data_IF_401159639910
#
_entry.id   IF_401159639910
#
_cell.length_a   1.000
_cell.length_b   1.000
_cell.length_c   1.000
_cell.angle_alpha   90.00
_cell.angle_beta   90.00
_cell.angle_gamma   90.00
#
_symmetry.space_group_name_H-M   'P 1'
#
loop_
_entity.id
_entity.type
_entity.pdbx_description
1 polymer ?
#
# COMPACT_ATOMS: atom_id res chain seq x y z
N UNK A 1 13.14 26.43 23.37
CA UNK A 1 11.45 26.17 23.30
C UNK A 1 11.52 26.55 21.38
N UNK A 2 11.98 25.21 21.27
CA UNK A 2 11.13 24.35 20.74
C UNK A 2 11.04 22.41 21.31
N UNK A 3 10.44 21.89 22.20
CA UNK A 3 10.87 20.96 22.94
C UNK A 3 9.50 20.56 21.65
N UNK A 4 9.55 18.92 20.94
CA UNK A 4 8.93 18.65 20.51
C UNK A 4 8.72 18.16 18.78
N UNK A 5 9.83 17.81 18.06
CA UNK A 5 9.59 17.15 17.29
C UNK A 5 10.10 15.77 17.31
N UNK A 6 9.90 14.89 18.51
CA UNK A 6 10.25 13.52 19.21
C UNK A 6 8.68 12.60 18.90
N UNK A 7 7.76 13.15 18.07
CA UNK A 7 6.55 12.82 17.84
C UNK A 7 5.32 12.76 16.33
N UNK A 8 5.65 12.98 15.74
CA UNK A 8 5.65 13.09 14.06
C UNK A 8 6.28 11.44 13.19
N UNK A 9 5.33 10.59 13.16
CA UNK A 9 6.11 9.43 11.68
C UNK A 9 4.58 10.08 10.62
N UNK A 10 4.51 11.31 10.24
CA UNK A 10 3.53 11.52 9.35
C UNK A 10 3.52 11.15 8.26
N UNK A 11 4.73 10.40 7.45
CA UNK A 11 5.06 9.85 6.31
C UNK A 11 4.32 7.73 6.63
N UNK A 12 4.49 7.54 7.40
CA UNK A 12 3.66 6.51 8.11
C UNK A 12 2.36 6.32 8.22
N UNK A 13 1.85 7.55 8.82
CA UNK A 13 0.58 7.61 8.85
C UNK A 13 -0.40 8.02 8.16
N UNK A 14 0.70 8.69 7.12
CA UNK A 14 -0.27 9.59 5.77
C UNK A 14 -0.64 8.02 4.55
N UNK A 15 1.04 7.10 4.80
CA UNK A 15 1.03 6.02 3.91
C UNK A 15 -0.17 4.93 4.08
N UNK A 16 -0.25 4.57 5.48
CA UNK A 16 -1.26 3.49 5.99
C UNK A 16 -2.59 4.77 5.68
N UNK A 17 -3.28 5.62 5.60
CA UNK A 17 -4.46 6.48 5.62
C UNK A 17 -4.69 6.47 4.34
N UNK A 18 -3.91 7.21 3.06
CA UNK A 18 -4.13 6.69 1.89
C UNK A 18 -4.13 4.95 1.59
N UNK A 19 -3.71 4.19 2.16
CA UNK A 19 -3.73 2.31 2.21
C UNK A 19 -5.46 1.91 2.37
N UNK A 20 -5.62 2.69 3.61
CA UNK A 20 -6.91 2.43 4.09
C UNK A 20 -8.23 3.06 3.30
N UNK A 21 -8.25 4.52 3.18
CA UNK A 21 -9.42 4.73 2.26
C UNK A 21 -8.78 4.80 0.94
N UNK A 22 -7.91 3.76 0.18
CA UNK A 22 -8.03 3.10 -1.15
C UNK A 22 -9.20 2.06 -0.81
N UNK A 23 -9.04 1.05 0.33
CA UNK A 23 -9.53 -0.34 0.42
C UNK A 23 -10.82 -0.30 0.83
N UNK A 24 -10.83 0.95 1.72
CA UNK A 24 -12.38 1.66 2.02
C UNK A 24 -13.68 1.99 0.63
N UNK A 25 -12.73 3.16 -0.42
CA UNK A 25 -13.33 3.70 -1.62
C UNK A 25 -13.31 1.88 -2.41
N UNK A 26 -12.77 0.86 -2.47
CA UNK A 26 -12.95 -0.52 -3.62
C UNK A 26 -13.69 -0.96 -2.58
N UNK A 27 -14.42 -1.08 -1.58
CA UNK A 27 -15.12 -1.80 -0.82
C UNK A 27 -16.54 -1.23 -1.14
N UNK A 28 -16.85 0.12 -0.89
CA UNK A 28 -18.01 1.03 -0.68
C UNK A 28 -18.45 0.90 -2.36
N UNK A 29 -17.50 1.02 -3.59
CA UNK A 29 -18.06 0.84 -4.46
C UNK A 29 -18.50 -0.32 -5.35
N UNK A 30 -18.49 -1.60 -4.29
CA UNK A 30 -19.37 -2.71 -5.38
C UNK A 30 -20.78 -3.28 -4.91
N UNK A 31 -21.28 -3.58 -5.80
CA UNK A 31 -22.46 -3.57 -5.77
C UNK A 31 -23.53 -4.77 -5.12
N UNK A 32 -22.53 -5.71 -4.25
CA UNK A 32 -22.98 -6.13 -3.07
C UNK A 32 -23.39 -7.89 -3.93
N UNK A 33 -24.26 -8.53 -3.26
CA UNK A 33 -25.16 -9.27 -3.52
C UNK A 33 -26.68 -9.01 -4.47
N UNK A 34 -26.81 -9.26 -5.71
CA UNK A 34 -27.67 -8.60 -6.24
C UNK A 34 -28.41 -9.53 -6.67
N UNK A 35 -29.85 -9.97 -6.63
CA UNK A 35 -31.24 -11.47 -7.01
C UNK A 35 -30.56 -10.69 -8.80
N UNK A 36 -30.64 -12.19 -9.93
CA UNK A 36 -30.58 -11.87 -11.16
C UNK A 36 -31.55 -12.62 -11.90
N UNK A 37 -32.25 -13.34 -10.59
CA UNK A 37 -32.82 -14.61 -11.13
C UNK A 37 -33.88 -14.76 -10.37
N UNK A 38 -35.24 -15.89 -10.52
CA UNK A 38 -36.04 -16.69 -9.20
C UNK A 38 -34.87 -17.48 -8.18
N UNK A 39 -33.43 -18.28 -8.83
CA UNK A 39 -32.90 -18.81 -8.03
C UNK A 39 -31.30 -18.31 -7.91
N UNK A 40 -31.05 -17.55 -9.30
CA UNK A 40 -29.74 -16.75 -9.43
C UNK A 40 -29.26 -15.11 -8.67
N UNK A 41 -28.18 -15.81 -8.23
CA UNK A 41 -27.68 -14.00 -7.84
C UNK A 41 -26.46 -13.88 -8.22
N UNK A 42 -25.94 -12.45 -8.47
CA UNK A 42 -24.78 -12.05 -8.60
C UNK A 42 -24.22 -11.33 -7.31
N UNK A 43 -22.80 -11.89 -7.23
CA UNK A 43 -22.31 -11.27 -6.28
C UNK A 43 -20.62 -10.56 -6.70
N UNK A 44 -20.91 -8.79 -6.26
CA UNK A 44 -19.27 -8.33 -6.38
C UNK A 44 -18.99 -7.63 -4.95
N UNK A 45 -17.68 -8.14 -4.84
CA UNK A 45 -17.38 -7.56 -3.31
C UNK A 45 -16.45 -6.32 -3.50
N UNK A 46 -15.89 -6.13 -4.88
CA UNK A 46 -14.50 -4.85 -5.11
C UNK A 46 -14.89 -4.74 -6.28
N UNK A 47 -15.19 -3.38 -6.73
CA UNK A 47 -15.48 -2.86 -8.18
C UNK A 47 -13.74 -3.06 -8.44
N UNK A 48 -13.67 -4.00 -9.65
CA UNK A 48 -12.21 -4.37 -10.13
C UNK A 48 -11.30 -3.15 -10.50
N UNK A 49 -12.02 -2.18 -11.15
CA UNK A 49 -11.36 -0.89 -11.69
C UNK A 49 -10.78 -0.29 -10.77
N UNK A 50 -11.03 -0.02 -9.55
CA UNK A 50 -10.36 0.65 -8.34
C UNK A 50 -9.32 -0.47 -8.38
N UNK A 51 -8.96 -1.67 -8.44
CA UNK A 51 -7.65 -2.35 -7.76
C UNK A 51 -6.13 -1.74 -8.66
N UNK A 52 -6.54 -1.65 -9.63
CA UNK A 52 -5.09 -0.87 -10.41
C UNK A 52 -4.80 0.41 -9.37
N UNK A 53 -5.72 1.30 -9.19
CA UNK A 53 -5.44 2.47 -8.01
C UNK A 53 -4.54 2.29 -7.19
N UNK A 54 -4.34 0.99 -6.07
CA UNK A 54 -3.40 0.45 -5.34
C UNK A 54 -1.53 0.60 -5.96
N UNK A 55 -1.47 0.91 -6.97
CA UNK A 55 -0.19 1.03 -7.66
C UNK A 55 -0.27 2.24 -7.69
N UNK A 56 -0.88 3.61 -7.55
CA UNK A 56 -1.27 4.51 -7.34
C UNK A 56 0.09 4.79 -5.86
N UNK A 57 -0.25 3.94 -5.18
CA UNK A 57 0.39 4.55 -3.78
C UNK A 57 1.84 3.82 -3.77
N UNK A 58 2.44 3.38 -4.75
CA UNK A 58 3.47 3.02 -4.47
C UNK A 58 4.86 4.33 -4.82
N UNK A 59 4.03 5.59 -5.49
CA UNK A 59 4.69 6.69 -5.43
C UNK A 59 4.56 7.32 -3.80
N UNK A 60 3.79 7.87 -3.16
CA UNK A 60 3.67 8.10 -2.03
C UNK A 60 5.03 7.17 -0.94
N UNK A 61 4.77 5.80 -1.39
CA UNK A 61 6.05 4.68 -0.58
C UNK A 61 7.17 5.37 -0.84
N UNK A 62 7.41 5.55 -2.23
CA UNK A 62 9.23 6.06 -2.44
C UNK A 62 9.21 7.30 -1.47
N UNK A 63 8.39 8.39 -2.20
CA UNK A 63 8.74 9.36 -1.41
C UNK A 63 9.00 9.69 0.05
N UNK A 64 7.96 8.76 1.09
CA UNK A 64 7.65 8.74 2.41
C UNK A 64 9.04 8.19 2.68
N UNK A 65 9.66 6.64 2.16
CA UNK A 65 10.88 6.40 2.13
C UNK A 65 12.03 7.15 2.20
N UNK A 66 11.83 8.09 1.05
CA UNK A 66 13.19 8.88 0.80
C UNK A 66 13.10 10.29 1.56
N UNK A 67 12.08 10.41 2.19
CA UNK A 67 12.31 11.21 3.26
C UNK A 67 12.60 10.69 4.74
N UNK A 68 12.24 9.60 4.93
CA UNK A 68 11.89 8.55 6.49
C UNK A 68 12.91 7.28 5.89
N UNK A 69 13.92 6.97 5.81
CA UNK A 69 14.85 6.05 5.43
C UNK A 69 14.82 5.09 6.48
N UNK A 70 15.09 6.03 7.40
CA UNK A 70 15.14 4.91 9.21
C UNK A 70 13.97 4.06 9.35
N UNK A 71 12.86 4.29 8.89
CA UNK A 71 11.54 3.65 9.23
C UNK A 71 10.81 2.75 7.90
N UNK A 72 11.43 2.71 6.71
CA UNK A 72 11.13 2.23 5.69
C UNK A 72 10.59 0.46 5.77
N UNK A 73 10.84 -0.30 6.26
CA UNK A 73 9.79 -1.53 6.08
C UNK A 73 8.32 -1.07 7.32
N UNK A 74 8.88 -0.20 7.94
CA UNK A 74 7.33 0.34 8.50
C UNK A 74 6.16 1.04 7.57
N UNK A 75 6.68 1.53 6.62
CA UNK A 75 6.26 2.20 5.98
C UNK A 75 5.60 1.28 5.00
N UNK A 76 6.92 0.31 4.06
CA UNK A 76 6.44 -0.28 3.55
C UNK A 76 4.91 -1.56 3.86
N UNK A 77 5.11 -1.62 5.42
CA UNK A 77 3.91 -2.73 5.93
C UNK A 77 2.49 -1.69 6.14
N UNK A 78 2.78 -0.75 6.36
CA UNK A 78 1.62 0.32 6.41
C UNK A 78 1.12 0.52 4.79
N UNK A 79 1.74 0.33 4.01
CA UNK A 79 1.08 -0.06 2.63
C UNK A 79 0.51 -1.37 2.29
N UNK A 80 1.47 -2.24 2.90
CA UNK A 80 0.92 -3.64 2.45
C UNK A 80 -0.52 -4.36 2.98
N UNK A 81 -0.14 -4.20 4.42
CA UNK A 81 -0.98 -4.56 5.56
C UNK A 81 -2.50 -4.08 4.92
N UNK A 82 -3.18 -3.06 5.08
CA UNK A 82 -4.28 -2.71 4.43
C UNK A 82 -5.04 -3.44 3.02
N UNK A 83 -3.72 -4.00 1.99
CA UNK A 83 -3.86 -4.75 0.82
C UNK A 83 -4.28 -6.14 1.63
N UNK A 84 -3.80 -6.91 2.10
CA UNK A 84 -3.75 -7.82 2.84
C UNK A 84 -5.55 -7.91 3.69
N UNK A 85 -5.27 -7.06 3.85
CA UNK A 85 -6.99 -6.96 4.77
C UNK A 85 -8.44 -6.89 3.70
N UNK A 86 -8.02 -6.36 2.71
CA UNK A 86 -8.79 -6.13 1.67
C UNK A 86 -9.28 -7.77 0.80
N UNK A 87 -7.72 -8.40 0.96
CA UNK A 87 -8.02 -9.96 0.36
C UNK A 87 -8.42 -10.54 1.28
N UNK A 88 -8.32 -10.36 2.23
CA UNK A 88 -9.11 -11.35 3.67
C UNK A 88 -10.47 -11.48 3.74
N UNK A 89 -11.07 -10.36 3.40
CA UNK A 89 -12.51 -9.49 3.76
C UNK A 89 -13.08 -10.16 2.19
N UNK A 90 -12.61 -10.28 1.44
CA UNK A 90 -13.58 -10.69 0.32
C UNK A 90 -13.42 -12.23 -0.12
N UNK A 91 -12.11 -12.83 0.29
CA UNK A 91 -12.36 -14.02 0.59
C UNK A 91 -13.42 -14.78 1.84
N UNK A 92 -13.17 -13.87 2.95
CA UNK A 92 -14.11 -14.48 4.22
C UNK A 92 -15.71 -14.68 3.76
N UNK A 93 -15.74 -12.81 2.58
CA UNK A 93 -17.58 -13.21 2.36
C UNK A 93 -17.81 -13.99 1.53
N UNK A 94 -16.80 -14.84 0.41
CA UNK A 94 -17.34 -15.64 -0.48
C UNK A 94 -17.30 -16.51 -0.02
N UNK A 95 -16.78 -17.48 0.71
CA UNK A 95 -16.41 -18.96 1.32
C UNK A 95 -17.58 -19.09 1.65
N UNK A 96 -18.82 -17.90 1.70
CA UNK A 96 -20.25 -18.17 2.14
C UNK A 96 -20.89 -18.40 0.75
N UNK A 97 -20.55 -18.35 -0.38
CA UNK A 97 -21.10 -17.78 -1.88
C UNK A 97 -20.35 -18.94 -2.54
N UNK A 98 -19.43 -19.37 -2.31
CA UNK A 98 -18.52 -20.74 -3.25
C UNK A 98 -17.42 -20.01 -3.97
N UNK A 99 -16.03 -21.11 -3.92
CA UNK A 99 -14.58 -20.68 -4.08
C UNK A 99 -14.50 -20.66 -5.90
N UNK A 100 -15.44 -20.33 -6.53
CA UNK A 100 -15.67 -20.27 -8.03
C UNK A 100 -15.27 -18.96 -8.81
N UNK A 101 -15.41 -17.88 -8.30
CA UNK A 101 -15.21 -16.41 -8.40
C UNK A 101 -13.24 -16.15 -8.71
N UNK A 102 -13.50 -15.80 -10.01
CA UNK A 102 -11.49 -15.76 -10.25
C UNK A 102 -11.07 -14.45 -9.72
N UNK A 103 -11.95 -13.70 -9.00
CA UNK A 103 -11.67 -12.54 -7.72
C UNK A 103 -10.89 -12.55 -6.92
N UNK A 104 -11.74 -13.83 -6.64
CA UNK A 104 -11.11 -14.34 -5.08
C UNK A 104 -9.72 -14.61 -5.41
N UNK A 105 -9.50 -15.11 -6.73
CA UNK A 105 -7.95 -15.92 -6.47
C UNK A 105 -7.01 -14.65 -6.76
N UNK A 106 -7.51 -13.84 -7.88
CA UNK A 106 -7.16 -12.26 -8.07
C UNK A 106 -6.80 -11.56 -6.40
N UNK A 107 -7.62 -11.55 -5.59
CA UNK A 107 -7.83 -11.21 -4.34
C UNK A 107 -6.45 -11.65 -3.64
N UNK A 108 -6.28 -12.61 -3.72
CA UNK A 108 -5.30 -13.41 -2.37
C UNK A 108 -3.47 -12.87 -3.59
N UNK A 109 -3.72 -13.18 -4.95
CA UNK A 109 -2.67 -13.10 -6.06
C UNK A 109 -2.27 -11.28 -5.63
N UNK A 110 -2.85 -10.56 -5.36
CA UNK A 110 -2.96 -8.97 -6.01
C UNK A 110 -2.00 -8.38 -4.29
N UNK A 111 -2.51 -8.86 -3.12
CA UNK A 111 -1.00 -8.50 -2.08
C UNK A 111 0.19 -8.99 -1.93
N UNK A 112 0.05 -10.10 -2.69
CA UNK A 112 1.28 -10.34 -3.05
C UNK A 112 2.54 -10.01 -4.21
N UNK A 113 1.44 -9.63 -5.21
CA UNK A 113 2.17 -8.73 -6.27
C UNK A 113 2.33 -7.44 -5.86
N UNK A 114 2.01 -7.03 -4.97
CA UNK A 114 2.02 -5.08 -4.48
C UNK A 114 2.90 -4.89 -3.24
N UNK A 115 3.28 -6.03 -2.98
CA UNK A 115 4.54 -6.66 -2.35
C UNK A 115 5.79 -6.11 -2.45
N UNK A 116 6.04 -6.43 -3.49
CA UNK A 116 7.52 -6.33 -4.36
C UNK A 116 7.14 -5.34 -5.15
N UNK A 117 6.29 -4.70 -5.28
CA UNK A 117 6.28 -3.28 -6.27
C UNK A 117 6.16 -2.38 -4.60
N UNK A 118 5.95 -2.08 -3.42
CA UNK A 118 5.98 -1.25 -2.46
C UNK A 118 7.21 -1.49 -1.91
N UNK A 119 8.76 -2.56 -2.12
CA UNK A 119 9.32 -3.14 -1.44
C UNK A 119 10.45 -1.99 -2.63
N UNK A 120 10.13 -2.70 -4.32
CA UNK A 120 11.25 -1.45 -5.16
C UNK A 120 11.05 0.07 -4.92
N UNK A 121 9.98 0.09 -4.88
CA UNK A 121 9.44 1.56 -5.18
C UNK A 121 10.37 2.43 -3.34
N UNK A 122 9.95 1.61 -1.91
CA UNK A 122 10.45 1.68 -0.97
C UNK A 122 12.33 1.48 -0.84
N UNK A 123 13.05 0.63 -1.43
CA UNK A 123 14.29 0.41 -2.07
C UNK A 123 14.33 1.94 -2.85
N UNK A 124 13.98 2.31 -3.86
CA UNK A 124 14.22 3.29 -4.82
C UNK A 124 14.39 4.43 -4.04
N UNK A 125 13.46 5.14 -2.98
CA UNK A 125 13.16 6.21 -2.18
C UNK A 125 14.30 6.30 -1.29
N UNK A 126 15.22 4.55 -0.54
CA UNK A 126 16.15 4.66 0.26
C UNK A 126 17.59 5.27 -0.78
N UNK A 127 17.62 4.59 -2.21
CA UNK A 127 18.74 4.87 -2.56
C UNK A 127 18.91 5.92 -2.92
N UNK A 128 17.73 7.22 -3.43
CA UNK A 128 17.47 8.18 -3.30
C UNK A 128 18.31 9.27 -2.32
N UNK A 129 18.13 8.63 -1.54
CA UNK A 129 18.12 9.44 0.52
C UNK A 129 19.75 9.58 0.38
N UNK A 130 19.99 7.93 0.14
CA UNK A 130 21.53 8.11 0.14
C UNK A 130 22.39 8.99 -0.61
N UNK A 131 21.81 8.93 -1.83
CA UNK A 131 22.66 10.03 -2.86
C UNK A 131 22.74 11.50 -2.87
N UNK A 132 21.97 11.91 -1.57
CA UNK A 132 21.55 12.87 -1.42
C UNK A 132 22.90 13.62 -0.24
N UNK A 133 23.14 12.61 0.47
CA UNK A 133 24.22 12.72 1.94
C UNK A 133 25.70 12.47 1.24
N UNK A 134 26.09 12.14 0.14
CA UNK A 134 27.41 12.04 -0.28
C UNK A 134 28.05 13.09 -1.05
N UNK A 135 27.43 14.42 -0.92
CA UNK A 135 28.42 15.37 -2.02
C UNK A 135 29.29 15.71 -1.20
N UNK A 136 29.57 15.97 0.19
CA UNK A 136 30.14 16.67 0.53
C UNK A 136 31.81 16.10 1.77
N UNK A 137 31.79 15.04 1.53
CA UNK A 137 33.19 13.97 2.16
C UNK A 137 34.13 14.17 1.37
N UNK A 138 34.43 15.15 0.46
CA UNK A 138 36.16 15.61 0.20
C UNK A 138 37.02 16.48 1.32
N UNK A 139 37.72 15.64 2.16
CA UNK A 139 38.64 16.45 2.97
C UNK A 139 39.09 17.71 2.59
N UNK A 140 38.81 18.72 2.80
CA UNK A 140 39.76 19.93 2.47
C UNK A 140 41.56 19.39 2.69
N UNK A 141 41.75 19.89 1.39
CA UNK A 141 43.40 19.42 1.04
C UNK A 141 43.94 19.89 2.60
N UNK A 142 44.80 19.72 3.55
CA UNK A 142 45.86 20.24 4.59
C UNK A 142 46.53 20.58 3.50
N UNK A 143 46.56 22.13 4.18
CA UNK A 143 47.93 22.93 3.67
C UNK A 143 48.98 22.58 4.32
N UNK A 144 50.17 22.18 3.53
CA UNK A 144 51.46 22.32 4.41
C UNK A 144 51.84 23.57 5.36
#
# INVERSE_FOLDING_TARGET
MFRDLRTRPPALTVVFALSVAHVVTTLAAASGVTRTGPSDFHVELADPNLWPAGFLLAVPVAVACWHSPAITSRIILSAAVPQFVLAALVALRDIAGGWNDPLIVFGFLYPILMTPVFAAFGGLGCLLARGRRRPDDHPAPSRP
#
